data_IF_859772278772
#
_entry.id   IF_859772278772
#
_cell.length_a   1.000
_cell.length_b   1.000
_cell.length_c   1.000
_cell.angle_alpha   90.00
_cell.angle_beta   90.00
_cell.angle_gamma   90.00
#
_symmetry.space_group_name_H-M   'P 1'
#
loop_
_entity.id
_entity.type
_entity.pdbx_description
1 polymer ?
#
# COMPACT_ATOMS: atom_id res chain seq x y z
N UNK A 1 -3.81 -4.45 8.60
CA UNK A 1 -4.07 -3.16 8.45
C UNK A 1 -3.60 -2.32 10.03
N UNK A 2 -3.32 -1.14 9.97
CA UNK A 2 -2.64 -0.49 10.97
C UNK A 2 -3.56 -0.23 12.02
N UNK A 3 -4.82 -0.68 11.95
CA UNK A 3 -6.18 -0.25 13.04
C UNK A 3 -5.96 0.90 13.89
N UNK A 4 -5.64 1.95 13.09
CA UNK A 4 -5.38 3.51 13.73
C UNK A 4 -6.51 4.41 13.53
N UNK A 5 -7.24 4.98 14.25
CA UNK A 5 -8.73 5.89 14.25
C UNK A 5 -8.34 6.52 12.69
N UNK A 6 -8.95 6.41 11.50
CA UNK A 6 -9.08 7.63 11.04
C UNK A 6 -9.49 8.30 10.91
N UNK A 7 -9.52 9.83 10.51
CA UNK A 7 -10.07 10.93 10.33
C UNK A 7 -10.79 11.44 9.29
N UNK A 8 -11.63 11.53 8.89
CA UNK A 8 -12.30 11.99 7.86
C UNK A 8 -11.48 12.43 6.80
N UNK A 9 -10.66 13.67 7.20
CA UNK A 9 -9.91 13.95 5.87
C UNK A 9 -8.37 13.28 5.55
N UNK A 10 -7.99 12.04 6.33
CA UNK A 10 -6.80 11.65 5.80
C UNK A 10 -7.52 9.75 5.56
N UNK A 11 -8.98 9.58 5.73
CA UNK A 11 -9.14 8.15 4.71
C UNK A 11 -9.42 8.11 3.56
N UNK A 12 -8.96 7.07 2.89
CA UNK A 12 -9.04 6.52 1.88
C UNK A 12 -9.67 5.52 1.50
N UNK A 13 -11.19 5.49 0.64
CA UNK A 13 -12.21 4.51 0.62
C UNK A 13 -11.35 3.51 -0.41
N UNK A 14 -11.74 2.30 -0.69
CA UNK A 14 -10.84 1.23 -1.71
C UNK A 14 -12.16 -0.02 -1.49
N UNK A 15 -12.80 -0.25 -2.42
CA UNK A 15 -13.76 -1.46 -2.89
C UNK A 15 -14.61 -1.37 -1.70
N UNK A 16 -15.36 -0.26 -0.93
CA UNK A 16 -16.19 -0.22 0.52
C UNK A 16 -15.41 -1.00 1.25
N UNK A 17 -14.24 -0.56 1.71
CA UNK A 17 -13.01 -1.18 2.55
C UNK A 17 -12.53 0.49 3.06
N UNK A 18 -12.61 1.06 4.54
CA UNK A 18 -12.02 2.20 4.52
C UNK A 18 -10.08 1.64 5.27
N UNK A 19 -9.30 2.52 4.70
CA UNK A 19 -8.23 2.26 4.87
C UNK A 19 -7.78 3.77 5.39
N UNK A 20 -6.18 3.83 6.03
CA UNK A 20 -5.39 5.37 5.94
C UNK A 20 -4.81 5.50 4.79
N UNK A 21 -4.19 6.51 4.38
CA UNK A 21 -3.34 6.67 3.14
C UNK A 21 -1.92 5.95 2.49
N UNK A 22 -1.43 5.41 4.10
CA UNK A 22 -0.13 4.69 4.24
C UNK A 22 -1.04 3.03 3.73
N UNK A 23 -1.75 2.64 4.61
CA UNK A 23 -2.13 1.42 4.03
C UNK A 23 -3.24 1.01 2.77
N UNK A 24 -3.38 2.22 1.85
CA UNK A 24 -4.18 1.97 1.06
C UNK A 24 -2.87 1.48 -0.04
N UNK A 25 -1.42 2.66 0.11
CA UNK A 25 -1.07 2.60 -0.43
C UNK A 25 0.18 0.83 -0.44
N UNK A 26 0.24 0.45 0.73
CA UNK A 26 0.63 -1.04 0.84
C UNK A 26 -0.71 -1.95 -0.46
N UNK A 27 -1.67 -2.01 -0.40
CA UNK A 27 -2.53 -2.58 -0.74
C UNK A 27 -2.53 -2.74 -1.80
N UNK A 28 -3.02 -1.01 -2.36
CA UNK A 28 -3.45 -0.90 -4.14
C UNK A 28 -2.11 0.33 -4.38
N UNK A 29 -1.38 0.28 -3.50
CA UNK A 29 0.13 1.17 -4.32
C UNK A 29 1.12 0.14 -5.31
N UNK A 30 1.53 0.46 -6.41
CA UNK A 30 2.29 0.10 -7.63
C UNK A 30 3.62 -1.18 -6.85
N UNK A 31 3.41 -2.58 -7.01
CA UNK A 31 4.56 -3.46 -6.19
C UNK A 31 4.69 -3.57 -7.80
N UNK A 32 6.65 -3.13 -7.80
CA UNK A 32 7.20 -3.92 -9.02
C UNK A 32 8.74 -3.58 -8.16
N UNK A 33 9.57 -4.86 -9.13
CA UNK A 33 10.95 -4.84 -9.08
C UNK A 33 11.21 -3.65 -10.39
N UNK A 34 11.79 -2.15 -9.51
CA UNK A 34 12.26 -1.34 -10.24
C UNK A 34 11.42 0.07 -10.22
N UNK A 35 10.64 0.26 -9.06
CA UNK A 35 10.42 1.76 -8.61
C UNK A 35 11.55 2.52 -7.66
N UNK A 36 12.70 2.69 -8.76
CA UNK A 36 13.72 2.51 -8.08
C UNK A 36 15.02 2.92 -8.99
N UNK A 37 14.60 3.72 -10.37
CA UNK A 37 15.80 3.71 -11.29
C UNK A 37 16.84 5.09 -10.86
N UNK A 38 17.22 4.97 -9.28
CA UNK A 38 18.19 6.16 -9.13
C UNK A 38 17.78 5.50 -7.40
N UNK A 39 19.16 5.32 -7.29
CA UNK A 39 19.17 4.70 -5.85
C UNK A 39 18.37 3.52 -4.78
N UNK A 40 18.90 2.48 -5.41
CA UNK A 40 18.65 1.10 -4.80
C UNK A 40 17.27 0.57 -4.44
N UNK A 41 17.13 -0.90 -4.45
CA UNK A 41 16.40 -1.88 -4.52
C UNK A 41 15.33 -0.88 -3.49
N UNK A 42 14.45 0.02 -3.28
CA UNK A 42 13.10 -0.09 -2.07
C UNK A 42 11.98 -0.60 -2.17
N UNK A 43 12.45 -1.76 -1.07
CA UNK A 43 11.45 -2.73 -1.17
C UNK A 43 10.54 -2.17 -0.27
N UNK A 44 8.85 -1.92 -1.12
CA UNK A 44 8.00 -1.70 -0.60
C UNK A 44 7.18 -2.07 0.99
N UNK A 45 7.31 -1.88 1.63
CA UNK A 45 6.56 -3.09 2.88
C UNK A 45 5.09 -3.02 2.39
N UNK A 46 5.01 -4.25 2.24
CA UNK A 46 3.24 -4.81 2.51
C UNK A 46 2.50 -4.84 2.98
N UNK A 47 3.43 -4.59 4.05
CA UNK A 47 2.92 -4.32 5.49
C UNK A 47 2.06 -5.82 6.00
N UNK A 48 2.66 -7.40 5.55
CA UNK A 48 2.88 -8.11 6.50
C UNK A 48 2.36 -8.56 7.79
N UNK A 49 3.35 -7.63 8.50
CA UNK A 49 3.60 -7.37 10.05
C UNK A 49 2.44 -7.04 10.34
N UNK A 50 1.63 -6.09 9.88
CA UNK A 50 0.28 -5.08 10.27
C UNK A 50 -0.75 -6.55 10.28
N UNK A 51 -0.46 -7.87 9.37
CA UNK A 51 -1.51 -8.67 8.96
C UNK A 51 -2.16 -8.16 7.23
N UNK A 52 -1.13 -8.14 6.82
CA UNK A 52 -1.73 -7.78 5.40
C UNK A 52 -1.77 -8.96 4.42
N UNK A 53 -2.63 -9.36 4.29
CA UNK A 53 -2.64 -11.01 3.64
C UNK A 53 -3.41 -10.77 2.10
N UNK A 54 -3.42 -9.65 1.33
CA UNK A 54 -3.55 -9.51 0.41
C UNK A 54 -2.92 -7.86 -0.40
N UNK A 55 -2.94 -8.17 -1.61
CA UNK A 55 -2.08 -6.84 -2.16
C UNK A 55 -2.63 -6.87 -3.49
N UNK A 56 -3.66 -5.76 -3.93
CA UNK A 56 -4.20 -5.89 -5.33
C UNK A 56 -2.92 -4.76 -6.24
N UNK A 57 -2.14 -5.62 -6.55
CA UNK A 57 -0.95 -4.87 -7.33
C UNK A 57 -1.27 -4.68 -8.92
N UNK A 58 -1.29 -3.17 -8.95
CA UNK A 58 -1.16 -2.54 -10.11
C UNK A 58 0.15 -3.30 -10.75
N UNK A 59 0.45 -4.06 -11.35
CA UNK A 59 1.84 -4.84 -12.05
C UNK A 59 2.24 -3.55 -13.42
N UNK A 60 2.87 -2.71 -12.40
CA UNK A 60 3.42 -1.60 -13.99
C UNK A 60 5.02 -2.58 -14.02
N UNK A 61 4.68 -3.19 -14.74
CA UNK A 61 5.53 -4.19 -16.02
C UNK A 61 5.73 -3.25 -17.36
N UNK A 62 6.45 -2.13 -17.27
CA UNK A 62 7.05 -1.47 -18.19
C UNK A 62 8.42 -2.32 -18.69
#
# INVERSE_FOLDING_TARGET
>A
MCNKLLDSMTCCEHQAELFCRQCHCRRYGPKGVGFGIGAGSLTMDTGEQFGNKEVDMTSVIA
#
